data_IF_564080647853
#
_entry.id   IF_564080647853
#
_cell.length_a   1.000
_cell.length_b   1.000
_cell.length_c   1.000
_cell.angle_alpha   90.00
_cell.angle_beta   90.00
_cell.angle_gamma   90.00
#
_symmetry.space_group_name_H-M   'P 1'
#
loop_
_entity.id
_entity.type
_entity.pdbx_description
1 polymer ?
#
# COMPACT_ATOMS: atom_id res chain seq x y z
N UNK A 1 -17.33 7.24 -0.87
CA UNK A 1 -16.32 8.00 -0.61
C UNK A 1 -16.34 8.75 -1.35
N UNK A 2 -15.83 10.48 0.24
CA UNK A 2 -15.88 11.43 0.43
C UNK A 2 -14.97 12.03 -1.15
N UNK A 3 -15.20 13.52 -1.48
CA UNK A 3 -14.26 13.94 -2.51
C UNK A 3 -12.54 14.19 -1.63
N UNK A 4 -12.84 14.07 -0.36
CA UNK A 4 -11.34 14.26 0.19
C UNK A 4 -11.06 12.49 0.50
N UNK A 5 -11.52 11.99 0.24
CA UNK A 5 -11.53 10.36 0.25
C UNK A 5 -10.61 10.21 -1.26
N UNK A 6 -10.93 10.76 -2.40
CA UNK A 6 -10.84 10.23 -3.34
C UNK A 6 -9.35 11.21 -3.77
N UNK A 7 -9.21 12.26 -3.42
CA UNK A 7 -8.06 13.07 -3.62
C UNK A 7 -6.82 12.55 -2.99
N UNK A 8 -7.29 11.98 -1.22
CA UNK A 8 -6.07 11.42 -0.56
C UNK A 8 -5.66 10.11 -1.32
N UNK A 9 -6.89 9.14 -1.86
CA UNK A 9 -6.25 8.21 -2.35
C UNK A 9 -5.26 8.02 -3.91
N UNK A 10 -5.56 9.05 -4.60
CA UNK A 10 -4.78 9.67 -5.30
C UNK A 10 -3.22 10.14 -4.92
N UNK A 11 -3.40 10.75 -4.20
CA UNK A 11 -2.15 11.60 -3.56
C UNK A 11 -1.31 10.46 -2.82
N UNK A 12 -1.58 9.79 -2.36
CA UNK A 12 -1.16 8.54 -1.14
C UNK A 12 -0.66 7.06 -2.29
N UNK A 13 -1.70 7.18 -3.23
CA UNK A 13 -1.48 6.15 -4.10
C UNK A 13 -0.05 6.41 -5.11
N UNK A 14 0.52 8.28 -5.62
CA UNK A 14 1.39 8.29 -6.17
C UNK A 14 2.88 8.42 -5.54
N UNK A 15 2.73 8.82 -3.97
CA UNK A 15 3.73 8.85 -2.91
C UNK A 15 3.97 7.47 -2.99
N UNK A 16 3.02 6.50 -2.46
CA UNK A 16 3.70 5.36 -2.28
C UNK A 16 4.38 4.50 -3.94
N UNK A 17 4.48 5.09 -5.54
CA UNK A 17 5.34 5.05 -6.46
C UNK A 17 6.70 6.03 -6.26
N UNK A 18 6.78 7.45 -5.82
CA UNK A 18 7.69 7.77 -5.68
C UNK A 18 8.73 7.24 -4.31
N UNK A 19 7.71 6.06 -3.64
CA UNK A 19 8.66 5.69 -2.27
C UNK A 19 9.67 4.06 -2.62
N UNK A 20 8.50 3.65 -3.88
CA UNK A 20 9.06 2.76 -4.79
C UNK A 20 10.07 2.59 -5.48
N UNK A 21 10.36 3.59 -6.30
CA UNK A 21 11.74 4.30 -7.00
C UNK A 21 12.66 4.91 -5.82
N UNK A 22 12.92 5.79 -4.62
CA UNK A 22 13.19 5.87 -3.35
C UNK A 22 14.02 4.53 -3.17
N UNK A 23 13.55 3.73 -2.49
CA UNK A 23 13.82 2.22 -2.16
C UNK A 23 14.61 1.72 -3.20
N UNK A 24 14.75 1.66 -4.42
CA UNK A 24 15.51 0.92 -5.23
C UNK A 24 16.33 1.48 -5.22
N UNK A 25 16.47 2.97 -5.62
CA UNK A 25 18.02 3.82 -5.81
C UNK A 25 18.79 4.16 -4.54
N UNK A 26 18.25 3.79 -3.40
CA UNK A 26 18.76 3.60 -2.01
C UNK A 26 19.38 2.04 -1.83
N UNK A 27 19.12 1.20 -2.56
CA UNK A 27 19.45 -0.02 -2.41
C UNK A 27 20.86 0.02 -2.82
N UNK A 28 20.48 0.39 -4.60
CA UNK A 28 22.16 0.90 -5.72
C UNK A 28 23.09 1.50 -4.76
N UNK A 29 22.74 2.74 -4.06
CA UNK A 29 23.66 3.32 -3.03
C UNK A 29 23.99 2.36 -2.41
N UNK A 30 23.34 1.70 -1.72
CA UNK A 30 24.27 0.80 -0.50
C UNK A 30 24.76 -0.35 -0.95
N UNK A 31 24.76 -0.70 -1.80
CA UNK A 31 25.14 -2.14 -2.53
C UNK A 31 26.22 -1.91 -3.89
N UNK A 32 26.10 -0.60 -4.32
CA UNK A 32 26.62 0.14 -6.13
C UNK A 32 26.43 -1.18 -7.00
N UNK A 33 24.98 -1.94 -6.60
CA UNK A 33 24.83 -3.35 -7.24
C UNK A 33 23.29 -3.18 -7.83
N UNK A 34 23.03 -2.89 -9.38
CA UNK A 34 21.83 -1.93 -9.58
C UNK A 34 20.77 -3.24 -9.95
N UNK A 35 21.12 -4.29 -10.16
CA UNK A 35 20.20 -5.40 -10.77
C UNK A 35 20.12 -6.27 -8.99
N UNK A 36 20.53 -5.80 -8.14
CA UNK A 36 20.10 -6.48 -6.88
C UNK A 36 18.77 -6.33 -5.99
N UNK A 37 18.01 -7.21 -5.65
CA UNK A 37 17.07 -7.18 -5.36
C UNK A 37 16.82 -6.92 -3.23
N UNK A 38 15.99 -6.11 -3.00
CA UNK A 38 15.30 -5.76 -1.80
C UNK A 38 14.79 -6.56 -1.25
N UNK A 39 16.07 -7.13 -0.14
CA UNK A 39 15.36 -8.20 0.95
C UNK A 39 14.78 -7.13 1.99
N UNK A 40 14.60 -5.99 2.03
CA UNK A 40 14.34 -4.96 3.54
C UNK A 40 13.04 -4.53 3.01
N UNK A 41 11.82 -5.57 2.87
CA UNK A 41 10.53 -4.69 2.75
C UNK A 41 10.20 -3.35 3.86
N UNK A 42 11.37 -3.80 5.38
CA UNK A 42 11.31 -2.33 6.06
C UNK A 42 11.77 -1.32 5.71
N UNK A 43 12.64 -1.31 4.37
CA UNK A 43 13.11 -0.11 3.72
C UNK A 43 12.01 0.73 2.36
N UNK A 44 11.31 -0.35 2.41
CA UNK A 44 9.96 -0.04 1.87
C UNK A 44 9.16 0.63 2.48
N UNK A 45 8.79 0.23 4.05
CA UNK A 45 7.78 0.72 4.65
C UNK A 45 8.35 2.17 5.29
N UNK A 46 9.86 2.16 5.46
CA UNK A 46 10.09 3.66 5.75
C UNK A 46 9.78 4.78 4.68
N UNK A 47 10.30 4.30 3.69
CA UNK A 47 9.95 5.27 2.33
C UNK A 47 8.71 5.72 2.07
N UNK A 48 8.23 4.91 2.21
CA UNK A 48 6.13 4.80 1.98
C UNK A 48 5.64 6.14 2.84
N UNK A 49 6.14 5.46 4.15
CA UNK A 49 5.79 6.59 5.23
C UNK A 49 6.43 8.35 5.22
N UNK A 50 7.51 7.94 4.54
CA UNK A 50 8.17 9.40 4.52
C UNK A 50 7.60 10.23 3.41
N UNK A 51 7.37 9.37 2.49
CA UNK A 51 7.01 9.95 1.44
C UNK A 51 5.38 10.94 1.50
N UNK A 52 4.32 10.03 2.19
CA UNK A 52 3.47 10.19 2.70
C UNK A 52 3.37 11.41 3.38
N UNK A 53 4.41 11.67 4.55
CA UNK A 53 4.10 12.34 5.26
C UNK A 53 4.87 13.88 4.94
N UNK A 54 5.27 13.88 3.68
CA UNK A 54 5.68 15.06 2.46
C UNK A 54 4.05 15.70 2.24
N UNK A 55 2.91 15.19 2.30
CA UNK A 55 1.34 15.35 2.00
C UNK A 55 1.29 16.63 3.56
N UNK A 56 1.90 16.08 4.11
CA UNK A 56 1.52 17.20 5.27
C UNK A 56 1.90 18.82 5.35
N UNK A 57 2.80 18.88 3.94
CA UNK A 57 3.12 20.44 3.94
C UNK A 57 2.00 21.15 4.18
N UNK A 58 2.25 22.41 5.01
CA UNK A 58 1.36 23.45 5.36
C UNK A 58 0.67 24.41 3.68
N UNK A 59 -0.55 24.56 3.86
CA UNK A 59 -1.65 24.70 5.05
C UNK A 59 -2.70 23.42 5.05
N UNK A 60 -2.06 22.28 4.76
CA UNK A 60 -2.78 21.24 4.39
C UNK A 60 -3.31 20.72 5.97
N UNK A 61 -4.25 19.99 6.52
CA UNK A 61 -4.46 19.17 7.69
C UNK A 61 -3.77 18.06 7.68
N UNK A 62 -2.47 17.67 8.84
CA UNK A 62 -1.80 16.89 8.78
C UNK A 62 -2.11 15.32 8.65
N UNK A 63 -2.39 14.58 7.69
CA UNK A 63 -2.20 13.19 8.11
C UNK A 63 -1.36 13.07 9.19
N UNK A 64 -1.88 11.86 10.31
CA UNK A 64 -1.18 10.88 11.48
C UNK A 64 -0.38 9.62 10.67
N UNK A 65 0.31 9.10 10.54
CA UNK A 65 0.62 8.33 10.16
C UNK A 65 1.33 7.42 11.25
N UNK A 66 0.81 6.18 10.90
CA UNK A 66 1.57 4.84 11.88
C UNK A 66 2.35 3.95 11.03
N UNK A 67 3.75 3.54 11.60
CA UNK A 67 4.19 2.60 10.73
C UNK A 67 4.06 1.56 11.61
N UNK A 68 4.06 -0.13 11.21
CA UNK A 68 4.17 -1.11 12.10
C UNK A 68 2.64 -1.25 13.15
N UNK A 69 1.61 -0.72 13.18
CA UNK A 69 0.52 -0.61 13.78
C UNK A 69 -0.34 -1.75 14.00
N UNK A 70 -0.60 -2.08 15.07
CA UNK A 70 -0.97 -3.24 15.72
C UNK A 70 -2.60 -3.40 14.96
N UNK A 71 -2.54 -4.58 14.33
CA UNK A 71 -4.31 -5.18 13.94
C UNK A 71 -5.65 -4.91 14.54
N UNK A 72 -5.04 -5.47 15.65
CA UNK A 72 -6.05 -5.16 16.47
C UNK A 72 -6.91 -3.78 16.80
N UNK A 73 -6.33 -2.84 17.08
CA UNK A 73 -5.97 -1.69 17.28
C UNK A 73 -6.22 -0.82 16.33
N UNK A 74 -6.10 -0.82 15.01
CA UNK A 74 -6.46 -0.64 13.94
C UNK A 74 -8.16 -1.07 13.41
N UNK A 75 -8.06 -2.19 13.80
CA UNK A 75 -9.87 -2.50 13.43
C UNK A 75 -10.24 -1.75 14.29
N UNK A 76 -10.02 -1.45 15.41
CA UNK A 76 -10.85 -1.09 16.61
C UNK A 76 -11.05 0.33 15.82
N UNK A 77 -10.19 1.08 15.86
CA UNK A 77 -10.46 2.58 14.84
C UNK A 77 -11.03 2.40 13.95
N UNK A 78 -11.22 1.27 12.69
CA UNK A 78 -12.30 1.16 11.65
C UNK A 78 -13.90 1.74 12.44
N UNK A 79 -13.96 1.24 13.40
CA UNK A 79 -15.51 2.04 14.27
C UNK A 79 -15.92 2.96 14.39
N UNK A 80 -16.62 3.66 14.41
CA UNK A 80 -17.12 5.26 14.90
C UNK A 80 -16.76 4.72 16.15
N UNK A 81 -16.37 5.97 16.94
CA UNK A 81 -16.04 5.90 18.62
C UNK A 81 -17.21 6.07 19.30
N UNK A 82 -18.10 6.83 18.84
CA UNK A 82 -19.86 7.35 18.99
C UNK A 82 -20.61 7.55 17.70
N UNK A 83 -21.81 6.58 18.03
CA UNK A 83 -22.88 7.17 17.37
C UNK A 83 -24.15 7.69 18.32
N UNK A 84 -24.25 9.27 17.65
CA UNK A 84 -25.25 9.94 18.14
C UNK A 84 -26.76 9.08 17.75
N UNK A 85 -27.60 9.32 19.36
CA UNK A 85 -28.50 8.70 18.82
C UNK A 85 -29.78 9.96 19.11
N UNK A 86 -31.00 10.20 19.14
CA UNK A 86 -31.75 11.10 19.44
C UNK A 86 -31.59 11.67 21.06
N UNK A 87 -31.43 13.57 20.56
CA UNK A 87 -30.97 13.81 22.13
C UNK A 87 -31.84 13.92 22.82
N UNK A 88 -33.01 13.59 22.49
CA UNK A 88 -34.01 13.95 23.61
C UNK A 88 -34.48 12.59 23.90
N UNK A 89 -33.92 11.42 24.03
CA UNK A 89 -34.28 9.88 24.62
C UNK A 89 -32.69 9.78 25.09
N UNK A 90 -32.66 9.79 26.69
CA UNK A 90 -31.50 9.53 27.22
C UNK A 90 -31.26 8.03 27.06
N UNK A 91 -29.39 8.01 26.81
CA UNK A 91 -28.77 6.70 26.62
C UNK A 91 -29.14 6.30 24.87
N UNK A 92 -29.53 6.99 24.39
CA UNK A 92 -30.20 7.00 22.62
C UNK A 92 -28.69 6.71 21.88
N UNK A 93 -26.99 7.19 22.57
CA UNK A 93 -26.07 7.52 22.06
C UNK A 93 -25.10 6.06 22.26
N UNK A 94 -24.73 5.39 21.55
CA UNK A 94 -24.07 4.61 21.51
C UNK A 94 -22.31 4.67 21.38
N UNK A 95 -21.85 4.20 22.66
CA UNK A 95 -19.98 4.20 22.83
C UNK A 95 -19.67 2.94 22.35
N UNK A 96 -18.55 2.76 21.60
CA UNK A 96 -17.63 1.58 20.99
C UNK A 96 -17.07 1.14 21.95
N UNK A 97 -17.45 -0.24 21.95
CA UNK A 97 -17.53 -1.16 23.43
C UNK A 97 -16.11 -2.33 22.66
N UNK A 98 -15.42 -2.66 23.69
CA UNK A 98 -14.41 -4.00 23.06
C UNK A 98 -13.45 -3.50 22.00
N UNK A 99 -13.07 -4.59 21.79
CA UNK A 99 -12.65 -4.77 20.60
C UNK A 99 -13.56 -5.84 19.15
N UNK A 100 -13.25 -5.32 18.17
CA UNK A 100 -13.64 -6.05 17.32
C UNK A 100 -13.22 -7.66 16.57
N UNK A 101 -14.00 -8.34 16.30
CA UNK A 101 -13.49 -9.76 16.39
C UNK A 101 -12.53 -9.10 14.75
N UNK A 102 -11.46 -9.72 14.58
CA UNK A 102 -10.19 -9.95 13.62
C UNK A 102 -9.36 -11.21 13.79
N UNK A 103 -9.23 -11.96 12.23
CA UNK A 103 -8.77 -13.76 12.19
C UNK A 103 -7.65 -13.80 12.67
N UNK A 104 -6.94 -12.79 12.70
CA UNK A 104 -4.83 -12.46 12.82
C UNK A 104 -4.47 -11.57 13.14
N UNK A 105 -4.03 -11.85 14.28
CA UNK A 105 -3.16 -10.89 15.21
C UNK A 105 -1.59 -10.34 14.12
N UNK A 106 -0.97 -9.49 14.10
CA UNK A 106 -0.43 -8.76 13.66
C UNK A 106 0.26 -7.11 13.49
N UNK A 107 0.98 -6.76 12.92
CA UNK A 107 0.91 -5.79 12.43
C UNK A 107 0.92 -5.10 11.47
N UNK A 108 0.15 -4.01 10.56
CA UNK A 108 0.45 -3.29 9.83
C UNK A 108 1.25 -2.75 8.83
N UNK A 109 1.79 -2.36 7.95
CA UNK A 109 3.39 -1.89 7.53
C UNK A 109 2.98 -0.47 7.67
N UNK A 110 2.47 0.09 7.35
CA UNK A 110 1.73 1.72 7.54
C UNK A 110 0.20 1.80 7.40
N UNK A 111 -0.21 2.80 8.10
CA UNK A 111 -2.06 3.00 8.12
C UNK A 111 -1.84 4.62 8.73
N UNK A 112 -2.76 4.89 7.62
CA UNK A 112 -2.76 6.59 7.70
C UNK A 112 -4.14 6.55 8.28
N UNK A 113 -4.06 8.20 8.66
CA UNK A 113 -5.13 8.56 9.47
C UNK A 113 -5.22 10.37 8.77
N UNK A 114 -6.96 10.43 8.80
CA UNK A 114 -6.98 12.02 8.59
C UNK A 114 -7.60 12.89 9.15
N UNK A 115 -7.57 13.72 9.65
CA UNK A 115 -8.96 14.49 10.56
C UNK A 115 -9.91 15.48 9.80
N UNK A 116 -10.89 15.20 9.01
CA UNK A 116 -12.16 15.61 8.29
C UNK A 116 -13.32 16.00 9.87
N UNK A 117 -13.47 17.25 9.60
CA UNK A 117 -14.28 17.85 10.65
C UNK A 117 -15.86 17.44 10.09
N UNK A 118 -16.28 17.24 8.93
CA UNK A 118 -17.34 16.99 7.79
C UNK A 118 -17.75 15.42 8.53
N UNK A 119 -16.92 14.55 8.70
CA UNK A 119 -17.31 13.25 8.84
C UNK A 119 -17.98 13.30 10.41
N UNK A 120 -18.98 12.22 10.46
CA UNK A 120 -19.49 11.81 12.25
C UNK A 120 -18.07 11.24 12.65
N UNK A 121 -17.28 11.00 12.20
CA UNK A 121 -15.76 10.60 13.25
C UNK A 121 -15.31 11.74 14.20
N UNK A 122 -15.53 11.17 15.29
CA UNK A 122 -15.14 12.20 16.57
C UNK A 122 -13.67 11.85 16.73
N UNK A 123 -12.64 12.68 16.15
CA UNK A 123 -11.38 12.63 16.09
C UNK A 123 -11.08 12.53 15.00
N UNK A 124 -10.04 11.45 14.74
CA UNK A 124 -9.08 11.41 13.40
C UNK A 124 -9.46 9.44 13.22
N UNK A 125 -9.82 9.89 11.85
CA UNK A 125 -10.51 8.42 11.47
C UNK A 125 -9.47 8.23 10.58
N UNK A 126 -9.23 6.68 10.52
CA UNK A 126 -8.41 5.94 9.27
C UNK A 126 -8.76 6.00 8.21
N UNK A 127 -7.83 6.53 7.40
CA UNK A 127 -8.11 6.52 6.37
C UNK A 127 -7.25 5.76 5.12
N UNK A 128 -6.33 5.07 5.19
CA UNK A 128 -6.27 3.78 4.15
C UNK A 128 -5.21 2.91 5.54
N UNK A 129 -5.27 1.48 5.39
CA UNK A 129 -3.71 0.23 5.56
C UNK A 129 -3.39 0.37 4.59
N UNK A 130 -2.14 0.49 4.66
CA UNK A 130 -1.03 -0.36 3.33
C UNK A 130 -0.47 -1.25 4.24
N UNK A 131 -0.19 -2.20 3.05
CA UNK A 131 0.94 -3.63 3.16
C UNK A 131 1.60 -3.43 2.04
N UNK A 132 3.03 -3.98 2.14
CA UNK A 132 4.00 -3.66 1.35
C UNK A 132 4.37 -5.13 1.17
N UNK A 133 5.21 -5.17 0.43
CA UNK A 133 5.92 -6.63 -0.09
C UNK A 133 7.32 -6.12 -1.06
N UNK A 134 8.23 -7.12 -0.46
CA UNK A 134 9.55 -6.74 -1.31
C UNK A 134 9.16 -7.25 -2.85
N UNK A 135 10.50 -7.93 -3.73
CA UNK A 135 10.31 -8.52 -4.93
C UNK A 135 9.73 -9.80 -5.15
N UNK A 136 8.71 -10.16 -5.75
CA UNK A 136 8.62 -11.80 -6.24
C UNK A 136 7.97 -12.11 -5.06
N UNK A 137 6.64 -11.74 -4.06
CA UNK A 137 6.06 -12.33 -3.29
C UNK A 137 5.50 -13.61 -3.96
N UNK A 138 5.45 -14.07 -3.04
CA UNK A 138 4.39 -15.46 -3.09
C UNK A 138 3.40 -15.44 -3.15
N UNK A 139 2.57 -16.26 -4.24
CA UNK A 139 0.88 -15.97 -4.18
C UNK A 139 0.46 -16.00 -2.58
N UNK A 140 0.71 -16.89 -2.10
CA UNK A 140 -0.02 -17.20 -0.53
C UNK A 140 0.46 -15.65 0.49
N UNK A 141 1.74 -15.18 0.31
CA UNK A 141 1.54 -13.96 1.07
C UNK A 141 0.75 -12.87 0.71
N UNK A 142 0.56 -12.48 -0.88
CA UNK A 142 -0.07 -11.77 -1.73
C UNK A 142 -1.65 -11.91 -0.96
N UNK A 143 -2.44 -12.89 -1.04
CA UNK A 143 -3.63 -13.22 -1.01
C UNK A 143 -4.01 -13.56 0.37
N UNK A 144 -3.02 -13.55 1.13
CA UNK A 144 -3.25 -13.45 2.77
C UNK A 144 -3.11 -12.04 3.29
N UNK A 145 -2.20 -11.14 2.62
CA UNK A 145 -2.42 -9.80 2.75
C UNK A 145 -3.40 -8.79 2.15
N UNK A 146 -3.92 -9.37 1.10
CA UNK A 146 -4.98 -8.60 0.32
C UNK A 146 -6.76 -9.32 1.35
N UNK A 147 -6.36 -10.25 1.81
CA UNK A 147 -7.74 -10.89 2.63
C UNK A 147 -7.63 -10.30 3.87
N UNK A 148 -6.66 -9.71 4.71
CA UNK A 148 -6.43 -8.78 6.15
C UNK A 148 -7.23 -7.71 5.27
N UNK A 149 -6.51 -6.46 4.64
CA UNK A 149 -7.01 -5.89 3.88
C UNK A 149 -8.47 -5.68 3.91
N UNK A 150 -8.73 -6.80 3.26
CA UNK A 150 -10.56 -6.45 3.29
C UNK A 150 -11.19 -7.01 4.19
N UNK A 151 -10.60 -7.78 5.66
CA UNK A 151 -11.37 -7.64 6.71
C UNK A 151 -11.14 -6.11 7.73
N UNK A 152 -10.26 -5.71 7.26
CA UNK A 152 -10.75 -4.31 8.01
C UNK A 152 -12.28 -3.81 7.37
N UNK A 153 -12.33 -3.95 5.94
CA UNK A 153 -13.56 -2.70 5.43
C UNK A 153 -14.53 -4.34 6.11
N UNK A 154 -14.59 -5.01 6.50
CA UNK A 154 -15.56 -6.00 7.02
C UNK A 154 -16.09 -5.98 8.45
N UNK A 155 -14.70 -5.13 9.12
CA UNK A 155 -14.99 -4.93 10.78
C UNK A 155 -16.08 -4.72 11.10
N UNK A 156 -17.15 -4.96 11.85
CA UNK A 156 -18.21 -4.81 12.69
C UNK A 156 -18.17 -4.45 13.95
N UNK A 157 -19.05 -4.12 14.81
CA UNK A 157 -19.39 -3.69 15.97
C UNK A 157 -20.77 -3.10 16.20
N UNK A 158 -20.64 -2.38 18.03
CA UNK A 158 -22.02 -1.75 18.13
C UNK A 158 -22.22 -0.59 18.00
N UNK A 159 -21.53 0.20 17.38
CA UNK A 159 -21.18 1.76 16.40
C UNK A 159 -21.39 1.38 14.98
N UNK A 160 -21.80 -0.08 14.56
CA UNK A 160 -21.78 0.32 13.11
C UNK A 160 -20.81 -0.36 12.45
N UNK A 161 -20.33 -0.63 10.97
CA UNK A 161 -19.63 -1.20 9.77
C UNK A 161 -18.54 0.21 10.22
N UNK A 162 -17.28 -0.67 9.15
CA UNK A 162 -15.87 -0.15 9.15
C UNK A 162 -15.69 1.11 8.61
N UNK A 163 -15.48 2.08 8.86
CA UNK A 163 -15.72 3.61 8.15
C UNK A 163 -14.24 4.00 7.17
N UNK A 164 -13.12 2.36 7.10
CA UNK A 164 -12.16 2.55 6.11
C UNK A 164 -12.63 2.52 5.09
N UNK A 165 -12.21 3.56 3.99
CA UNK A 165 -12.85 3.87 2.46
C UNK A 165 -12.02 3.11 1.59
N UNK A 166 -10.85 2.85 1.33
CA UNK A 166 -9.33 2.12 0.97
C UNK A 166 -8.63 1.86 1.93
N UNK A 167 -7.99 0.49 1.45
CA UNK A 167 -6.97 0.11 1.51
C UNK A 167 -5.94 -0.26 0.37
N UNK A 168 -4.66 -0.58 0.26
CA UNK A 168 -3.81 -0.89 -0.76
C UNK A 168 -2.54 -2.12 0.18
N UNK A 169 -2.28 -2.40 -1.21
CA UNK A 169 -1.02 -3.22 -1.05
C UNK A 169 0.06 -3.06 -1.97
N UNK A 170 1.09 -3.26 -2.26
CA UNK A 170 1.92 -3.00 -2.92
C UNK A 170 3.20 -3.77 -2.65
N UNK A 171 3.47 -4.28 -4.00
CA UNK A 171 4.86 -4.97 -3.70
C UNK A 171 5.98 -4.88 -5.52
N UNK A 172 7.08 -5.41 -5.06
CA UNK A 172 7.95 -5.03 -6.10
C UNK A 172 7.86 -6.52 -7.04
N UNK A 173 8.48 -6.30 -8.11
CA UNK A 173 8.96 -7.36 -9.21
C UNK A 173 10.23 -7.26 -10.12
N UNK A 174 11.25 -8.44 -9.99
CA UNK A 174 12.15 -8.30 -11.11
C UNK A 174 12.26 -8.98 -11.90
N UNK A 175 13.33 -8.69 -13.08
CA UNK A 175 13.21 -9.59 -14.29
C UNK A 175 14.76 -9.26 -14.46
N UNK A 176 15.20 -10.45 -14.84
CA UNK A 176 16.76 -10.17 -15.28
C UNK A 176 17.17 -10.22 -16.66
N UNK A 177 16.11 -10.47 -17.53
CA UNK A 177 16.38 -11.35 -18.82
C UNK A 177 15.39 -10.17 -19.75
N UNK A 178 15.37 -9.01 -19.69
CA UNK A 178 14.79 -7.64 -20.38
C UNK A 178 15.67 -7.14 -20.87
N UNK A 179 15.51 -6.53 -22.68
CA UNK A 179 16.48 -6.80 -23.46
C UNK A 179 15.85 -5.31 -24.27
N UNK A 180 14.53 -5.28 -24.41
CA UNK A 180 13.94 -4.37 -25.59
C UNK A 180 12.77 -3.99 -24.36
N UNK A 181 11.82 -2.87 -25.30
CA UNK A 181 10.68 -2.07 -24.38
C UNK A 181 9.80 -3.07 -24.86
N UNK A 182 9.52 -3.83 -25.85
CA UNK A 182 8.67 -5.50 -25.94
C UNK A 182 8.51 -6.27 -24.86
N UNK A 183 9.81 -6.63 -24.63
CA UNK A 183 9.95 -7.27 -23.10
C UNK A 183 9.37 -6.67 -21.73
N UNK A 184 10.02 -5.17 -21.52
CA UNK A 184 9.28 -4.38 -21.02
C UNK A 184 7.54 -4.14 -20.54
N UNK A 185 7.00 -4.01 -21.59
CA UNK A 185 5.53 -3.94 -21.41
C UNK A 185 5.34 -5.81 -21.52
N UNK A 186 5.69 -6.54 -21.67
CA UNK A 186 5.18 -7.94 -21.74
C UNK A 186 5.19 -8.44 -20.11
N UNK A 187 6.73 -7.61 -19.16
CA UNK A 187 7.03 -8.36 -18.03
C UNK A 187 5.62 -7.09 -17.13
N UNK A 188 5.35 -5.83 -17.75
CA UNK A 188 4.27 -5.46 -16.95
C UNK A 188 2.86 -6.17 -16.81
N UNK A 189 2.43 -6.20 -18.27
CA UNK A 189 1.47 -7.39 -18.95
C UNK A 189 1.29 -8.42 -17.42
N UNK A 190 2.32 -9.36 -17.05
CA UNK A 190 2.69 -10.23 -16.49
C UNK A 190 2.43 -10.41 -15.08
N UNK A 191 2.98 -9.18 -14.74
CA UNK A 191 2.68 -8.53 -13.10
C UNK A 191 0.92 -8.24 -12.95
N UNK A 192 0.85 -7.35 -13.94
CA UNK A 192 -0.56 -7.11 -13.95
C UNK A 192 -1.60 -8.48 -13.79
N UNK A 193 -1.65 -9.27 -14.82
CA UNK A 193 -1.85 -10.77 -14.59
C UNK A 193 -2.18 -11.35 -13.80
N UNK A 194 -0.77 -11.31 -13.33
CA UNK A 194 -0.25 -12.04 -11.73
C UNK A 194 -1.21 -11.85 -10.87
N UNK A 195 -2.12 -10.16 -10.39
CA UNK A 195 -2.52 -9.79 -9.64
C UNK A 195 -4.03 -10.04 -10.11
N UNK A 196 -4.53 -9.57 -11.05
CA UNK A 196 -5.69 -10.14 -11.63
C UNK A 196 -6.38 -11.24 -11.20
N UNK A 197 -5.48 -12.69 -11.28
CA UNK A 197 -5.56 -14.05 -11.17
C UNK A 197 -5.79 -14.26 -9.94
N UNK A 198 -5.71 -13.58 -8.95
CA UNK A 198 -5.40 -13.67 -7.19
C UNK A 198 -6.61 -13.20 -6.94
N UNK A 199 -7.30 -11.53 -7.29
CA UNK A 199 -8.60 -11.29 -6.74
C UNK A 199 -9.74 -12.34 -6.79
N UNK A 200 -9.73 -13.45 -7.11
CA UNK A 200 -11.19 -14.07 -7.16
C UNK A 200 -10.54 -15.23 -5.80
N UNK A 201 -9.54 -15.18 -5.24
CA UNK A 201 -9.17 -16.38 -4.30
C UNK A 201 -8.95 -15.09 -2.95
N UNK A 202 -9.20 -14.09 -2.48
CA UNK A 202 -9.36 -13.04 -1.87
C UNK A 202 -11.06 -13.37 -0.97
N UNK A 203 -11.81 -13.68 -1.41
CA UNK A 203 -12.94 -14.49 -0.79
C UNK A 203 -14.38 -13.42 -1.24
N UNK A 204 -15.07 -13.10 -0.19
CA UNK A 204 -16.02 -12.59 -1.07
C UNK A 204 -15.87 -11.29 -1.13
N UNK A 205 -16.38 -10.57 -2.45
CA UNK A 205 -15.95 -9.26 -3.17
C UNK A 205 -16.83 -8.28 -2.80
N UNK A 206 -18.40 -8.64 -2.25
CA UNK A 206 -19.20 -8.08 -2.69
C UNK A 206 -18.76 -6.53 -1.60
N UNK A 207 -19.72 -5.51 -2.59
CA UNK A 207 -19.68 -4.08 -2.07
C UNK A 207 -18.15 -3.50 -2.10
N UNK A 208 -17.24 -3.95 -2.85
CA UNK A 208 -15.69 -4.00 -2.96
C UNK A 208 -15.35 -3.77 -4.93
N UNK A 209 -14.51 -2.86 -4.71
CA UNK A 209 -13.99 -3.01 -6.43
C UNK A 209 -12.49 -2.79 -6.46
N UNK A 210 -11.58 -3.77 -6.86
CA UNK A 210 -10.58 -3.75 -6.72
C UNK A 210 -9.37 -3.62 -8.05
N UNK A 211 -8.25 -2.19 -8.08
CA UNK A 211 -7.78 -1.95 -8.86
C UNK A 211 -6.55 -2.25 -9.10
N UNK A 212 -6.00 -2.33 -10.51
CA UNK A 212 -4.29 -2.72 -9.86
C UNK A 212 -4.02 -1.74 -10.87
N UNK A 213 -2.70 -1.43 -10.85
CA UNK A 213 -1.91 -0.81 -11.37
C UNK A 213 -0.11 -1.33 -11.08
N UNK A 214 0.03 -1.52 -12.16
CA UNK A 214 2.02 -1.78 -12.37
C UNK A 214 2.86 -0.92 -13.33
N UNK A 215 3.27 -0.68 -12.81
CA UNK A 215 4.50 0.31 -13.62
C UNK A 215 5.89 0.53 -13.12
N UNK A 216 6.55 0.50 -14.01
CA UNK A 216 8.29 0.90 -14.13
C UNK A 216 8.96 1.11 -12.88
N UNK A 217 9.45 0.73 -11.95
CA UNK A 217 10.15 1.54 -10.77
C UNK A 217 11.60 1.78 -11.39
N UNK A 218 12.30 0.64 -12.16
CA UNK A 218 13.90 0.79 -12.26
C UNK A 218 13.61 -0.14 -13.70
N UNK A 219 14.96 0.39 -14.46
CA UNK A 219 15.37 -0.38 -15.76
C UNK A 219 16.53 0.35 -15.73
N UNK A 220 17.31 -0.96 -16.43
CA UNK A 220 18.52 -0.71 -17.13
C UNK A 220 18.63 -2.09 -18.44
N UNK A 221 18.58 -2.04 -19.61
CA UNK A 221 18.25 -2.69 -20.80
C UNK A 221 19.95 -3.19 -21.50
N UNK A 222 20.98 -2.24 -21.14
CA UNK A 222 22.10 -2.46 -21.72
C UNK A 222 23.18 -2.65 -20.67
N UNK A 223 23.51 -2.58 -19.03
CA UNK A 223 23.98 -3.37 -18.62
C UNK A 223 24.85 -1.57 -17.88
N UNK A 224 25.98 -2.25 -17.37
CA UNK A 224 26.93 -1.15 -16.69
C UNK A 224 28.51 -1.25 -17.14
N UNK A 225 28.82 0.20 -17.72
CA UNK A 225 30.15 -0.08 -18.33
C UNK A 225 30.95 0.13 -17.25
N UNK A 226 32.14 -0.45 -17.02
CA UNK A 226 33.03 -0.71 -16.19
C UNK A 226 34.48 -0.58 -16.81
N UNK A 227 35.15 0.72 -16.28
CA UNK A 227 36.46 1.06 -16.66
C UNK A 227 37.54 -0.35 -16.10
N UNK A 228 38.14 -0.57 -16.94
CA UNK A 228 38.69 -1.69 -16.29
C UNK A 228 40.60 -1.68 -16.79
N UNK A 229 40.68 -0.13 -16.91
CA UNK A 229 42.09 0.25 -17.11
C UNK A 229 42.23 1.44 -18.60
N UNK A 230 43.41 2.12 -18.96
CA UNK A 230 43.73 3.28 -19.79
C UNK A 230 43.09 2.66 -21.24
N UNK A 231 42.56 1.50 -21.37
CA UNK A 231 42.07 1.33 -22.62
C UNK A 231 40.77 -0.02 -22.93
N UNK A 232 40.75 -0.03 -22.09
CA UNK A 232 39.43 -1.55 -21.52
C UNK A 232 38.34 -0.90 -20.85
N UNK A 233 36.90 -0.86 -21.94
CA UNK A 233 35.75 -0.94 -20.98
C UNK A 233 35.36 -2.55 -21.19
N UNK A 234 34.82 -2.60 -20.27
CA UNK A 234 33.91 -4.01 -20.52
C UNK A 234 32.73 -3.44 -19.80
N UNK A 235 31.36 -4.57 -20.56
CA UNK A 235 29.92 -4.22 -20.43
C UNK A 235 29.33 -5.34 -19.46
N UNK A 236 29.54 -4.86 -18.31
CA UNK A 236 28.34 -5.11 -16.99
C UNK A 236 26.92 -6.11 -17.90
N UNK A 237 26.45 -7.13 -18.03
CA UNK A 237 25.34 -6.97 -18.39
C UNK A 237 24.40 -7.79 -17.36
N UNK A 238 25.23 -7.79 -16.32
CA UNK A 238 24.40 -8.62 -15.03
C UNK A 238 23.57 -7.30 -14.65
N UNK A 239 23.79 -6.09 -14.58
CA UNK A 239 23.02 -5.07 -14.55
C UNK A 239 21.91 -4.65 -14.96
N UNK A 240 21.57 -5.45 -15.85
CA UNK A 240 20.47 -5.24 -16.83
C UNK A 240 19.52 -5.55 -15.89
N UNK A 241 18.24 -5.28 -15.72
CA UNK A 241 17.04 -5.74 -14.85
C UNK A 241 15.91 -4.61 -15.50
N UNK A 242 14.40 -5.32 -15.32
CA UNK A 242 13.80 -4.31 -15.08
C UNK A 242 13.16 -4.79 -13.56
N UNK A 243 12.71 -3.47 -12.75
CA UNK A 243 11.82 -3.35 -11.65
C UNK A 243 10.31 -2.90 -11.98
N UNK A 244 9.46 -3.68 -11.33
CA UNK A 244 8.06 -3.53 -11.62
C UNK A 244 7.81 -3.31 -10.38
N UNK A 245 7.09 -2.42 -10.04
CA UNK A 245 6.14 -1.92 -9.39
C UNK A 245 4.35 -2.31 -9.03
N UNK A 246 3.71 -2.87 -8.46
CA UNK A 246 2.86 -3.21 -8.54
C UNK A 246 1.72 -2.76 -7.25
N UNK A 247 0.66 -2.10 -7.02
CA UNK A 247 -0.50 -2.25 -6.68
C UNK A 247 -1.92 -2.30 -7.09
N UNK A 248 -1.94 -2.89 -5.57
CA UNK A 248 -3.89 -3.48 -5.42
C UNK A 248 -4.59 -2.31 -4.94
N UNK A 249 -5.53 -1.54 -5.43
CA UNK A 249 -6.52 -1.00 -3.77
C UNK A 249 -7.60 -1.68 -3.79
N UNK A 250 -7.97 -1.70 -3.14
CA UNK A 250 -9.34 -2.43 -2.35
C UNK A 250 -10.09 -1.25 -1.81
N UNK A 251 -11.30 -0.82 -2.60
CA UNK A 251 -12.03 0.20 -2.34
C UNK A 251 -13.59 0.03 -1.66
N UNK A 252 -14.30 0.07 -0.99
CA UNK A 252 -15.31 0.25 -0.22
C UNK A 252 -16.38 1.03 -1.48
N UNK A 253 -17.23 -0.04 -2.19
CA UNK A 253 -18.17 0.59 -2.97
C UNK A 253 -19.22 1.44 -1.91
N UNK A 254 -19.45 2.72 -2.59
CA UNK A 254 -20.27 3.40 -2.03
C UNK A 254 -22.14 2.55 -1.93
N UNK A 255 -22.12 2.22 -0.61
CA UNK A 255 -23.58 1.53 -0.71
C UNK A 255 -24.48 3.19 -1.01
#
# INVERSE_FOLDING_TARGET
>A
MNNVQKRALGDITEKVKIAMKAACNDMLRFSDEPARKINAEYLLTVNVAKAIDELNMQPADPYKIYIEKPTRDFARDCLHPVVFGNPLVRGSSVLRKGRPFIKRNGRIDVVVYYNDPLTAYFGTQPLCAIELKGFNPTRALVVADLQRNLEFHKVFGNTGESVLPFSLFSALHSFNSTYDEAGLLANLAKVDNFYKSLIPQVGDLNGHEFRIQSFTVSRDLIGRVLDEGEEHEALDTDARHHFVGAIVLCLKANA
#
